data_IF_534014377486
#
_entry.id   IF_534014377486
#
_cell.length_a   1.000
_cell.length_b   1.000
_cell.length_c   1.000
_cell.angle_alpha   90.00
_cell.angle_beta   90.00
_cell.angle_gamma   90.00
#
_symmetry.space_group_name_H-M   'P 1'
#
loop_
_entity.id
_entity.type
_entity.pdbx_description
1 polymer ?
#
# COMPACT_ATOMS: atom_id res chain seq x y z
N UNK A 1 59.88 -15.61 -15.87
CA UNK A 1 59.41 -15.67 -14.93
C UNK A 1 58.13 -15.59 -14.41
N UNK A 2 57.70 -16.80 -13.81
CA UNK A 2 56.52 -17.78 -13.73
C UNK A 2 55.13 -17.17 -13.34
N UNK A 3 54.03 -17.22 -14.37
CA UNK A 3 52.80 -16.99 -13.68
C UNK A 3 52.15 -18.15 -13.25
N UNK A 4 52.34 -17.93 -12.01
CA UNK A 4 51.60 -18.70 -11.28
C UNK A 4 50.03 -18.86 -10.92
N UNK A 5 49.21 -20.17 -11.03
CA UNK A 5 48.25 -21.03 -11.78
C UNK A 5 46.52 -20.40 -11.25
N UNK A 6 45.79 -20.63 -11.81
CA UNK A 6 44.39 -20.08 -11.38
C UNK A 6 43.83 -21.28 -10.24
N UNK A 7 44.74 -22.14 -9.85
CA UNK A 7 44.87 -23.21 -8.58
C UNK A 7 44.38 -22.68 -7.37
N UNK A 8 44.84 -21.72 -7.42
CA UNK A 8 44.91 -21.36 -5.72
C UNK A 8 44.04 -20.14 -5.76
N UNK A 9 42.99 -19.67 -6.64
CA UNK A 9 41.65 -19.09 -6.40
C UNK A 9 40.47 -20.42 -6.22
N UNK A 10 40.70 -21.50 -7.10
CA UNK A 10 39.83 -22.53 -6.35
C UNK A 10 39.83 -23.26 -5.18
N UNK A 11 41.01 -22.93 -4.71
CA UNK A 11 41.26 -24.04 -3.10
C UNK A 11 41.02 -22.70 -2.25
N UNK A 12 41.36 -21.72 -2.46
CA UNK A 12 40.42 -20.54 -1.95
C UNK A 12 39.14 -20.82 -1.26
N UNK A 13 38.60 -20.89 -2.80
CA UNK A 13 36.62 -20.75 -2.48
C UNK A 13 36.13 -22.34 -1.93
N UNK A 14 37.25 -23.35 -2.22
CA UNK A 14 37.17 -24.48 -1.71
C UNK A 14 36.88 -24.23 0.10
N UNK A 15 37.71 -23.80 0.18
CA UNK A 15 38.48 -23.86 1.90
C UNK A 15 37.21 -22.75 2.71
N UNK A 16 36.65 -21.74 2.08
CA UNK A 16 35.89 -21.01 2.30
C UNK A 16 34.30 -21.76 2.61
N UNK A 17 34.01 -22.28 1.20
CA UNK A 17 32.91 -23.40 1.21
C UNK A 17 32.96 -24.52 2.64
N UNK A 18 33.96 -25.24 2.93
CA UNK A 18 34.06 -25.84 4.43
C UNK A 18 34.05 -25.65 5.32
N UNK A 19 34.82 -24.06 5.50
CA UNK A 19 34.63 -23.05 7.04
C UNK A 19 32.96 -22.51 7.45
N UNK A 20 32.15 -22.74 6.01
CA UNK A 20 30.35 -21.91 6.00
C UNK A 20 30.28 -23.34 6.51
N UNK A 21 30.55 -24.45 6.07
CA UNK A 21 29.37 -25.34 6.34
C UNK A 21 29.53 -26.16 7.24
N UNK A 22 30.99 -25.79 8.20
CA UNK A 22 31.74 -26.10 9.47
C UNK A 22 30.73 -25.27 10.30
N UNK A 23 29.95 -24.51 10.46
CA UNK A 23 29.69 -23.41 11.26
C UNK A 23 27.85 -24.01 11.25
N UNK A 24 27.63 -24.65 11.00
CA UNK A 24 25.76 -24.87 11.08
C UNK A 24 25.42 -25.60 12.26
N UNK A 25 25.84 -24.89 13.20
CA UNK A 25 24.91 -25.25 14.67
C UNK A 25 23.60 -24.93 14.38
N UNK A 26 22.74 -25.48 14.34
CA UNK A 26 21.04 -25.66 14.22
C UNK A 26 21.02 -24.62 15.89
N UNK A 27 20.80 -23.52 15.95
CA UNK A 27 19.95 -22.69 16.96
C UNK A 27 18.16 -22.86 16.63
N UNK A 28 18.09 -23.18 17.55
CA UNK A 28 16.63 -23.46 17.77
C UNK A 28 15.36 -21.95 17.86
N UNK A 29 15.45 -21.12 16.43
CA UNK A 29 14.41 -19.96 16.75
C UNK A 29 13.31 -19.97 16.76
N UNK A 30 12.59 -19.94 17.65
CA UNK A 30 11.25 -19.47 17.97
C UNK A 30 10.73 -18.69 16.80
N UNK A 31 9.37 -18.45 16.82
CA UNK A 31 8.29 -18.36 15.30
C UNK A 31 8.73 -16.95 14.75
N UNK A 32 7.89 -16.45 13.84
CA UNK A 32 8.09 -15.38 13.38
C UNK A 32 6.68 -14.12 13.34
N UNK A 33 6.71 -13.17 14.06
CA UNK A 33 5.42 -12.60 14.26
C UNK A 33 4.51 -12.15 13.29
N UNK A 34 3.63 -12.20 13.16
CA UNK A 34 2.39 -11.16 12.51
C UNK A 34 1.52 -10.32 13.48
N UNK A 35 1.84 -9.39 12.52
CA UNK A 35 1.52 -7.98 13.32
C UNK A 35 -0.19 -8.55 13.56
N UNK A 36 -0.45 -8.74 14.98
CA UNK A 36 -2.12 -8.68 15.04
C UNK A 36 -3.11 -7.75 14.51
N UNK A 37 -4.22 -8.35 13.94
CA UNK A 37 -5.02 -7.28 13.48
C UNK A 37 -5.34 -6.15 14.26
N UNK A 38 -5.51 -4.96 14.36
CA UNK A 38 -5.55 -3.89 14.97
C UNK A 38 -7.22 -2.91 15.15
N UNK A 39 -7.72 -2.74 15.70
CA UNK A 39 -8.81 -1.87 16.57
C UNK A 39 -8.08 -0.66 16.58
N UNK A 40 -9.01 0.39 15.85
CA UNK A 40 -8.87 1.55 16.74
C UNK A 40 -10.19 2.54 16.89
N UNK A 41 -10.48 2.39 17.19
CA UNK A 41 -11.88 2.66 18.59
C UNK A 41 -11.89 4.66 18.59
N UNK A 42 -12.63 4.83 17.89
CA UNK A 42 -13.20 6.57 18.02
C UNK A 42 -14.55 6.60 18.97
N UNK A 43 -14.27 6.97 20.15
CA UNK A 43 -15.29 7.29 20.88
C UNK A 43 -15.87 9.22 21.01
N UNK A 44 -17.13 9.55 20.62
CA UNK A 44 -17.56 10.80 20.73
C UNK A 44 -17.92 10.98 22.16
N UNK A 45 -16.78 12.06 23.00
CA UNK A 45 -16.75 12.20 23.80
C UNK A 45 -17.43 14.35 23.85
N UNK A 46 -18.04 15.00 22.80
CA UNK A 46 -18.15 15.80 22.66
C UNK A 46 -19.19 16.76 24.08
N UNK A 47 -18.76 16.61 25.41
CA UNK A 47 -19.52 16.63 26.42
C UNK A 47 -20.02 18.19 26.26
N UNK A 48 -19.65 18.62 25.70
CA UNK A 48 -20.17 20.50 25.64
C UNK A 48 -21.81 20.71 24.87
N UNK A 49 -21.59 20.04 23.58
CA UNK A 49 -23.15 19.88 23.16
C UNK A 49 -23.47 18.63 22.84
N UNK A 50 -23.37 17.47 23.68
CA UNK A 50 -24.10 16.44 23.58
C UNK A 50 -24.32 15.72 21.92
N UNK A 51 -23.99 16.42 20.64
CA UNK A 51 -24.06 16.18 19.72
C UNK A 51 -23.13 15.10 18.99
N UNK A 52 -24.31 14.72 17.45
CA UNK A 52 -23.72 13.44 16.76
C UNK A 52 -22.48 13.92 16.36
N UNK A 53 -21.52 12.79 16.20
CA UNK A 53 -19.76 13.33 15.71
C UNK A 53 -19.97 12.55 13.84
N UNK A 54 -19.72 13.51 13.06
CA UNK A 54 -19.78 12.86 12.05
C UNK A 54 -18.31 12.44 11.60
N UNK A 55 -17.44 10.86 10.93
CA UNK A 55 -16.77 10.62 11.21
C UNK A 55 -16.65 10.47 9.45
N UNK A 56 -15.02 10.75 8.86
CA UNK A 56 -14.98 10.25 7.65
C UNK A 56 -13.39 10.15 7.50
N UNK A 57 -13.44 8.60 7.12
CA UNK A 57 -11.58 8.20 7.67
C UNK A 57 -11.36 7.39 6.10
N UNK A 58 -10.09 7.44 5.68
CA UNK A 58 -9.32 7.23 4.75
C UNK A 58 -7.84 6.71 4.92
N UNK A 59 -7.46 5.76 3.82
CA UNK A 59 -5.90 5.35 4.00
C UNK A 59 -5.65 5.58 2.76
N UNK A 60 -4.24 4.71 2.20
CA UNK A 60 -4.08 5.35 0.73
C UNK A 60 -4.63 4.02 -0.04
N UNK A 61 -5.19 3.21 0.26
CA UNK A 61 -5.48 1.90 -0.29
C UNK A 61 -7.03 1.88 -0.32
N UNK A 62 -7.64 2.47 0.79
CA UNK A 62 -8.92 2.07 1.32
C UNK A 62 -9.67 3.34 1.73
N UNK A 63 -11.08 3.76 1.09
CA UNK A 63 -11.90 4.92 1.82
C UNK A 63 -13.17 4.01 2.77
N UNK A 64 -12.84 4.45 3.93
CA UNK A 64 -14.32 3.81 4.88
C UNK A 64 -15.32 4.49 4.80
N UNK A 65 -15.47 5.53 4.08
CA UNK A 65 -16.69 6.12 4.11
C UNK A 65 -17.27 7.29 5.07
N UNK A 66 -18.38 7.29 5.83
CA UNK A 66 -18.81 8.51 6.08
C UNK A 66 -19.56 7.76 7.28
N UNK A 67 -19.25 8.50 8.56
CA UNK A 67 -20.19 7.75 9.95
C UNK A 67 -20.68 8.48 10.89
N UNK A 68 -22.04 8.73 10.85
CA UNK A 68 -22.15 9.35 11.90
C UNK A 68 -22.69 8.51 13.88
N UNK A 69 -21.88 9.35 14.76
CA UNK A 69 -21.56 8.26 16.02
C UNK A 69 -22.57 9.22 16.76
N UNK A 70 -23.47 8.46 17.63
CA UNK A 70 -24.40 9.63 18.76
C UNK A 70 -23.28 9.79 19.75
N UNK A 71 -23.77 10.76 20.54
CA UNK A 71 -23.01 11.44 21.62
C UNK A 71 -22.65 10.22 22.67
N UNK A 72 -21.70 9.99 23.51
CA UNK A 72 -21.20 8.52 24.14
C UNK A 72 -21.00 7.52 23.58
N UNK A 73 -21.12 7.44 22.11
CA UNK A 73 -21.17 6.21 21.34
C UNK A 73 -19.53 6.35 20.80
N UNK A 74 -19.21 5.05 20.12
CA UNK A 74 -18.09 4.77 19.53
C UNK A 74 -17.84 4.14 17.69
N UNK A 75 -17.21 4.55 17.32
CA UNK A 75 -17.13 4.05 15.87
C UNK A 75 -15.49 3.11 15.89
N UNK A 76 -15.20 2.13 15.53
CA UNK A 76 -14.43 0.95 15.27
C UNK A 76 -14.11 0.88 13.84
N UNK A 77 -12.63 0.76 13.41
CA UNK A 77 -12.32 0.96 12.34
C UNK A 77 -11.24 -0.49 12.69
N UNK A 78 -10.83 -1.84 12.06
CA UNK A 78 -10.62 -3.07 12.16
C UNK A 78 -9.44 -3.69 10.69
N UNK A 79 -8.29 -3.82 10.94
CA UNK A 79 -7.64 -3.98 9.49
C UNK A 79 -6.33 -4.23 10.32
N UNK A 80 -5.70 -5.13 9.03
CA UNK A 80 -4.56 -5.47 9.19
C UNK A 80 -3.07 -4.14 9.27
N UNK A 81 -2.43 -4.07 10.18
CA UNK A 81 -1.08 -3.03 9.59
C UNK A 81 -0.10 -3.74 9.09
N UNK A 82 0.79 -3.12 7.67
CA UNK A 82 1.57 -3.89 7.34
C UNK A 82 2.22 -4.07 7.59
N UNK A 83 3.56 -4.66 7.21
CA UNK A 83 4.40 -5.42 7.83
C UNK A 83 5.49 -4.22 7.67
N UNK A 84 5.81 -3.78 6.83
CA UNK A 84 6.99 -2.94 7.36
C UNK A 84 6.33 -1.34 7.80
N UNK A 85 5.18 -1.10 8.60
CA UNK A 85 4.45 0.38 9.22
C UNK A 85 4.31 0.83 8.37
N UNK A 86 3.79 1.14 7.42
CA UNK A 86 3.61 2.50 6.81
C UNK A 86 1.73 2.45 7.21
N UNK A 87 1.08 1.73 7.42
CA UNK A 87 -0.29 2.10 7.30
C UNK A 87 -0.58 3.23 8.49
N UNK A 88 -1.88 4.24 7.31
CA UNK A 88 -1.83 5.81 8.10
C UNK A 88 -3.66 5.59 7.80
N UNK A 89 -4.13 6.14 8.66
CA UNK A 89 -5.63 6.73 8.22
C UNK A 89 -5.55 7.70 8.78
N UNK A 90 -6.12 8.85 7.72
CA UNK A 90 -6.59 9.98 8.26
C UNK A 90 -7.95 10.49 8.21
N UNK A 91 -8.46 11.04 9.27
CA UNK A 91 -9.83 10.91 9.60
C UNK A 91 -10.29 12.95 9.67
N UNK A 92 -10.93 13.14 9.06
CA UNK A 92 -12.11 14.03 9.24
C UNK A 92 -13.17 14.25 10.07
N UNK A 93 -13.36 14.99 10.85
CA UNK A 93 -14.40 14.92 12.28
C UNK A 93 -15.05 16.47 12.09
N UNK A 94 -16.50 16.20 12.19
CA UNK A 94 -18.18 17.27 12.14
C UNK A 94 -19.02 16.94 12.80
N UNK A 95 -19.05 17.90 13.39
CA UNK A 95 -20.40 18.06 14.78
C UNK A 95 -21.12 19.32 14.66
N UNK A 96 -22.62 19.38 15.07
CA UNK A 96 -23.37 21.14 14.75
C UNK A 96 -22.25 21.88 15.29
N UNK A 97 -22.09 21.97 16.30
CA UNK A 97 -21.45 23.21 16.60
C UNK A 97 -20.02 23.57 16.60
N UNK A 98 -19.05 22.73 16.04
CA UNK A 98 -18.21 23.21 15.09
C UNK A 98 -18.08 23.46 13.61
N UNK A 99 -17.72 24.53 13.54
CA UNK A 99 -17.95 25.21 12.41
C UNK A 99 -17.31 24.97 11.33
N UNK A 100 -16.46 23.89 11.34
CA UNK A 100 -15.44 23.75 10.26
C UNK A 100 -15.19 22.10 10.56
N UNK A 101 -14.51 21.79 9.46
CA UNK A 101 -13.97 20.19 9.48
C UNK A 101 -12.40 20.19 10.24
N UNK A 102 -13.00 19.54 11.25
CA UNK A 102 -11.52 19.25 12.10
C UNK A 102 -10.94 17.70 11.78
N UNK A 103 -9.36 17.92 11.50
CA UNK A 103 -8.57 16.82 10.36
C UNK A 103 -8.07 16.31 11.89
N UNK A 104 -7.77 14.72 11.66
CA UNK A 104 -6.63 14.27 12.41
C UNK A 104 -6.34 12.75 11.90
N UNK A 105 -5.02 12.09 11.93
CA UNK A 105 -4.21 11.51 11.77
C UNK A 105 -5.25 10.38 12.70
N UNK A 106 -5.72 9.33 12.87
CA UNK A 106 -6.38 8.55 13.97
C UNK A 106 -5.30 7.61 14.05
N UNK A 107 -4.92 7.03 13.41
CA UNK A 107 -3.96 5.46 13.45
C UNK A 107 -2.71 6.15 12.68
N UNK A 108 -1.43 6.43 13.14
CA UNK A 108 -0.07 6.09 11.95
C UNK A 108 0.28 4.61 13.23
N UNK A 109 0.99 3.91 12.09
CA UNK A 109 1.69 2.87 12.92
C UNK A 109 2.99 2.99 13.41
N UNK A 110 3.92 4.25 13.09
CA UNK A 110 5.35 4.32 13.76
C UNK A 110 4.74 5.63 14.92
N UNK A 111 3.98 6.30 15.30
CA UNK A 111 3.39 7.32 16.19
C UNK A 111 2.87 5.88 17.61
N UNK A 112 1.70 4.98 17.07
CA UNK A 112 1.01 4.10 17.90
C UNK A 112 1.93 3.17 18.16
N UNK A 113 2.65 2.47 17.46
CA UNK A 113 3.53 1.48 18.04
C UNK A 113 4.58 1.94 18.80
N UNK A 114 5.28 3.15 18.85
CA UNK A 114 5.80 3.96 19.57
C UNK A 114 4.82 4.25 21.63
N UNK A 115 3.83 4.15 21.58
CA UNK A 115 3.27 4.40 22.71
C UNK A 115 2.83 3.17 23.19
N UNK A 116 2.53 2.28 22.53
CA UNK A 116 2.29 0.77 22.73
C UNK A 116 3.26 -0.29 22.39
N UNK A 117 4.49 -0.74 22.04
CA UNK A 117 4.73 -2.05 21.23
C UNK A 117 3.70 -3.22 21.76
N UNK A 118 2.96 -3.87 20.84
CA UNK A 118 2.10 -5.20 21.45
C UNK A 118 0.73 -4.34 21.35
N UNK A 119 0.15 -3.21 21.33
CA UNK A 119 -1.18 -2.97 21.42
C UNK A 119 -2.01 -3.03 20.30
N UNK A 120 -3.30 -4.29 20.56
CA UNK A 120 -3.94 -4.46 19.56
C UNK A 120 -5.12 -3.29 19.45
N UNK A 121 -5.41 -2.65 20.63
CA UNK A 121 -6.35 -1.74 20.56
C UNK A 121 -6.47 -0.22 21.14
N UNK A 122 -6.47 0.72 20.22
CA UNK A 122 -5.75 2.02 20.24
C UNK A 122 -7.69 2.40 20.38
N UNK A 123 -7.95 3.02 21.79
CA UNK A 123 -8.89 3.57 21.86
C UNK A 123 -8.50 5.52 22.15
N UNK A 124 -9.35 5.76 21.18
CA UNK A 124 -9.29 7.46 20.77
C UNK A 124 -10.29 7.93 21.51
N UNK A 125 -10.60 8.96 22.75
CA UNK A 125 -11.25 10.18 22.78
C UNK A 125 -11.95 11.45 21.67
N UNK A 126 -12.83 11.95 21.55
CA UNK A 126 -12.75 13.01 20.47
C UNK A 126 -13.90 13.75 21.30
N UNK A 127 -13.01 15.01 21.73
CA UNK A 127 -13.53 15.87 22.16
C UNK A 127 -13.79 17.29 21.10
N UNK A 128 -14.15 18.75 21.61
CA UNK A 128 -14.22 20.13 20.79
C UNK A 128 -12.70 19.99 20.78
N UNK A 129 -11.96 19.93 21.85
CA UNK A 129 -10.25 20.66 21.83
C UNK A 129 -9.42 20.21 21.10
N UNK A 130 -9.21 18.65 21.24
CA UNK A 130 -8.63 17.65 21.07
C UNK A 130 -9.27 16.50 20.84
N UNK A 131 -8.27 15.09 20.39
CA UNK A 131 -7.97 13.97 20.10
C UNK A 131 -6.98 13.24 21.01
N UNK A 132 -7.80 12.05 21.96
CA UNK A 132 -6.87 11.65 23.04
C UNK A 132 -7.02 10.59 22.97
N UNK A 133 -5.59 9.64 22.94
CA UNK A 133 -5.71 7.94 22.94
C UNK A 133 -5.57 7.84 24.68
N UNK A 134 -5.98 6.65 24.50
CA UNK A 134 -5.67 5.87 25.92
C UNK A 134 -4.54 5.58 26.02
N UNK A 135 -3.74 5.67 27.40
CA UNK A 135 -2.77 5.16 27.71
C UNK A 135 -3.05 3.43 27.92
N UNK A 136 -2.72 2.39 27.22
CA UNK A 136 -2.70 1.22 28.19
C UNK A 136 -3.10 0.73 29.28
N UNK A 137 -1.71 1.38 29.88
CA UNK A 137 -1.46 0.94 31.21
C UNK A 137 -1.82 1.64 32.18
N UNK A 138 -2.03 2.96 32.28
CA UNK A 138 -2.69 3.73 33.17
C UNK A 138 -4.75 3.83 32.93
N UNK A 139 -5.05 3.37 31.83
CA UNK A 139 -6.36 3.57 31.42
C UNK A 139 -6.71 4.91 31.09
N UNK A 140 -5.96 6.43 31.12
CA UNK A 140 -6.14 7.43 31.23
C UNK A 140 -6.37 7.65 30.01
N UNK A 141 -6.72 9.09 29.21
CA UNK A 141 -6.68 9.57 27.98
C UNK A 141 -5.55 9.78 28.49
N UNK A 142 -4.71 10.14 28.11
CA UNK A 142 -3.10 10.78 28.69
C UNK A 142 -2.11 11.13 27.48
N UNK A 143 -3.08 10.65 26.16
CA UNK A 143 -2.44 11.27 24.99
C UNK A 143 -3.11 12.17 23.69
N UNK A 144 -3.23 13.07 24.27
CA UNK A 144 -3.86 14.44 23.54
C UNK A 144 -3.28 15.00 22.36
N UNK A 145 -3.43 15.47 21.22
CA UNK A 145 -2.98 15.71 20.11
C UNK A 145 -3.70 16.86 19.31
N UNK A 146 -3.16 17.98 19.01
CA UNK A 146 -4.23 19.29 18.45
C UNK A 146 -4.71 18.63 17.00
N UNK A 147 -5.75 19.21 17.05
CA UNK A 147 -6.56 19.37 15.37
C UNK A 147 -5.69 19.59 14.53
N UNK A 148 -5.62 19.40 13.60
CA UNK A 148 -4.52 19.56 12.00
C UNK A 148 -5.69 20.58 11.57
N UNK A 149 -5.23 21.81 11.77
CA UNK A 149 -5.78 22.62 11.18
C UNK A 149 -6.33 22.70 9.58
N UNK A 150 -7.47 22.69 9.23
CA UNK A 150 -8.25 23.08 8.03
C UNK A 150 -7.57 24.48 7.98
N UNK A 151 -6.54 24.78 6.86
CA UNK A 151 -6.45 25.94 6.51
C UNK A 151 -7.47 26.47 5.65
N UNK A 152 -8.55 28.01 5.96
CA UNK A 152 -9.31 28.13 4.75
C UNK A 152 -8.38 28.75 4.08
N UNK A 153 -7.94 27.97 2.91
CA UNK A 153 -6.81 29.31 2.25
C UNK A 153 -7.19 30.37 1.60
N UNK A 154 -8.59 30.14 1.39
CA UNK A 154 -9.61 31.36 0.73
C UNK A 154 -9.32 32.13 1.99
N UNK A 155 -9.84 31.93 3.21
CA UNK A 155 -10.27 33.59 4.04
C UNK A 155 -9.00 33.54 4.82
N UNK A 156 -7.76 33.12 4.82
CA UNK A 156 -6.69 33.36 5.47
C UNK A 156 -6.05 34.23 4.74
N UNK A 157 -6.20 33.96 3.49
CA UNK A 157 -5.72 34.66 2.55
C UNK A 157 -5.93 36.45 2.39
N UNK A 158 -7.65 36.64 2.82
CA UNK A 158 -8.21 37.73 2.16
C UNK A 158 -7.89 38.55 3.74
N UNK A 159 -7.76 37.85 5.22
CA UNK A 159 -7.30 38.41 6.24
C UNK A 159 -5.67 38.80 6.05
N UNK A 160 -5.42 38.34 5.36
CA UNK A 160 -3.82 38.33 4.84
C UNK A 160 -3.36 39.78 4.39
N UNK A 161 -4.65 39.71 3.43
CA UNK A 161 -4.30 40.85 1.95
C UNK A 161 -4.52 42.17 2.71
N UNK A 162 -5.38 42.04 3.74
CA UNK A 162 -6.12 43.10 4.65
C UNK A 162 -5.54 43.46 5.46
N UNK A 163 -4.75 42.70 5.94
CA UNK A 163 -3.19 42.86 7.29
C UNK A 163 -2.02 43.04 6.43
N UNK A 164 -1.95 42.49 5.70
CA UNK A 164 -0.77 42.76 4.27
C UNK A 164 -0.71 44.73 3.96
N UNK A 165 -2.01 44.92 3.46
CA UNK A 165 -1.67 46.37 2.88
C UNK A 165 -1.57 47.11 4.62
N UNK A 166 -1.27 47.08 5.85
CA UNK A 166 -1.63 47.41 7.16
C UNK A 166 0.10 47.17 7.82
N UNK A 167 0.50 45.99 7.55
CA UNK A 167 1.62 45.86 8.44
C UNK A 167 2.78 45.37 7.05
N UNK A 168 4.04 46.16 6.82
CA UNK A 168 4.75 46.19 6.22
C UNK A 168 5.77 44.79 6.75
N UNK A 169 5.66 43.87 7.04
CA UNK A 169 6.41 42.89 7.18
C UNK A 169 6.88 41.67 6.01
N UNK A 170 7.94 42.07 5.79
CA UNK A 170 8.28 41.25 4.84
C UNK A 170 8.93 39.65 5.53
N UNK A 171 8.45 38.61 5.19
CA UNK A 171 8.95 37.26 5.74
C UNK A 171 8.04 36.22 6.49
N UNK A 172 7.69 35.92 5.98
CA UNK A 172 7.31 34.22 6.18
C UNK A 172 8.56 33.22 5.39
N UNK A 173 8.60 32.08 6.08
CA UNK A 173 9.34 31.42 4.79
C UNK A 173 8.88 29.97 4.06
N UNK A 174 8.87 30.76 2.80
CA UNK A 174 8.17 29.75 2.03
C UNK A 174 9.72 28.71 1.28
N UNK A 175 9.22 27.36 1.56
CA UNK A 175 10.63 26.45 0.92
C UNK A 175 11.39 27.47 -0.32
N UNK A 176 12.19 27.56 -0.78
CA UNK A 176 12.37 27.87 -2.01
C UNK A 176 12.01 26.72 -2.79
N UNK A 177 12.33 27.15 -4.25
CA UNK A 177 11.30 26.56 -5.46
C UNK A 177 13.00 25.03 -5.47
N UNK A 178 13.09 24.03 -6.07
CA UNK A 178 13.89 23.28 -6.12
C UNK A 178 13.73 22.92 -7.65
N UNK A 179 14.54 23.15 -8.36
CA UNK A 179 14.90 23.43 -9.92
C UNK A 179 15.91 21.69 -10.12
N UNK A 180 15.49 20.84 -11.17
CA UNK A 180 16.19 20.23 -11.46
C UNK A 180 15.98 20.21 -13.36
N UNK A 181 17.43 19.80 -13.26
CA UNK A 181 17.47 20.27 -15.09
C UNK A 181 18.58 18.66 -15.43
N UNK A 182 17.83 18.55 -15.99
CA UNK A 182 18.13 17.22 -17.04
C UNK A 182 18.77 17.63 -18.40
N UNK A 183 20.18 17.09 -18.47
CA UNK A 183 20.93 17.64 -20.11
C UNK A 183 21.27 16.90 -21.10
N UNK A 184 20.97 16.75 -22.03
CA UNK A 184 20.89 15.60 -23.01
C UNK A 184 22.29 16.32 -23.80
N UNK A 185 23.73 15.93 -23.15
CA UNK A 185 25.05 17.04 -23.45
C UNK A 185 25.26 15.76 -24.78
N UNK A 186 26.87 16.06 -25.06
CA UNK A 186 27.44 15.91 -25.90
C UNK A 186 28.18 14.48 -26.40
N UNK A 187 28.31 13.94 -25.16
CA UNK A 187 28.10 12.33 -24.99
C UNK A 187 27.04 11.42 -25.21
N UNK A 188 25.89 11.57 -25.90
CA UNK A 188 24.68 11.53 -26.49
C UNK A 188 25.29 10.29 -27.85
N UNK A 189 24.70 9.07 -27.43
CA UNK A 189 25.32 8.02 -28.91
C UNK A 189 24.98 8.39 -30.17
N UNK A 190 24.02 9.05 -30.56
CA UNK A 190 23.43 9.62 -31.93
C UNK A 190 22.94 10.87 -31.98
N UNK A 191 23.28 11.44 -31.35
CA UNK A 191 23.25 13.18 -31.25
C UNK A 191 21.75 13.46 -31.21
N UNK A 192 21.06 12.19 -31.08
CA UNK A 192 19.66 12.28 -30.88
C UNK A 192 18.84 13.10 -29.86
N UNK A 193 17.28 13.19 -29.81
CA UNK A 193 16.49 13.91 -28.84
C UNK A 193 16.45 12.59 -27.64
N UNK A 194 16.15 13.29 -26.69
CA UNK A 194 16.53 12.06 -25.28
C UNK A 194 14.67 12.66 -24.78
N UNK A 195 13.70 11.35 -25.12
CA UNK A 195 12.57 11.43 -24.73
C UNK A 195 12.66 11.16 -23.04
N UNK A 196 12.34 11.75 -22.40
CA UNK A 196 12.12 11.99 -20.48
C UNK A 196 10.97 11.58 -20.25
N UNK A 197 10.38 11.23 -19.32
CA UNK A 197 9.01 10.80 -18.70
C UNK A 197 9.89 10.30 -16.95
N UNK A 198 8.97 11.45 -16.66
CA UNK A 198 8.82 11.81 -14.69
C UNK A 198 7.79 11.65 -13.96
N UNK A 199 7.61 11.58 -13.27
CA UNK A 199 6.67 11.10 -12.21
C UNK A 199 7.09 11.01 -10.47
N UNK A 200 6.43 12.34 -10.22
CA UNK A 200 6.51 11.78 -8.48
C UNK A 200 5.16 10.44 -7.91
N UNK A 201 4.80 10.81 -6.67
CA UNK A 201 3.55 10.18 -5.75
C UNK A 201 2.34 10.92 -6.62
N UNK A 202 2.18 12.24 -6.59
CA UNK A 202 0.87 13.42 -6.70
C UNK A 202 0.82 13.75 -8.09
N UNK A 203 2.24 13.66 -8.70
CA UNK A 203 2.27 14.63 -9.99
C UNK A 203 3.25 13.47 -11.19
N UNK A 204 1.73 13.71 -12.16
CA UNK A 204 3.16 12.73 -13.49
C UNK A 204 3.73 14.26 -14.57
N UNK A 205 4.38 14.32 -14.70
CA UNK A 205 4.89 15.36 -15.79
C UNK A 205 4.53 14.99 -17.22
N UNK A 206 4.27 13.66 -17.40
CA UNK A 206 3.99 13.33 -18.56
C UNK A 206 5.56 13.37 -19.56
N UNK A 207 5.31 12.81 -20.89
CA UNK A 207 6.61 12.82 -21.86
C UNK A 207 6.73 13.68 -22.29
N UNK A 208 8.29 14.12 -21.95
CA UNK A 208 8.90 15.02 -22.55
C UNK A 208 9.88 15.14 -23.46
N UNK A 209 10.25 15.84 -24.49
CA UNK A 209 11.19 15.40 -25.68
C UNK A 209 12.38 16.72 -25.57
N UNK A 210 13.52 16.01 -24.80
CA UNK A 210 14.66 17.02 -24.64
C UNK A 210 15.68 16.81 -26.21
N UNK A 211 15.98 18.05 -26.50
CA UNK A 211 16.54 17.66 -28.34
C UNK A 211 18.03 17.50 -27.44
N UNK A 212 18.49 17.39 -28.54
CA UNK A 212 20.37 17.45 -28.38
C UNK A 212 21.28 18.81 -27.66
N UNK A 213 22.35 18.48 -26.81
CA UNK A 213 23.03 19.72 -26.18
C UNK A 213 21.54 20.60 -25.85
N UNK A 214 20.30 20.69 -25.58
CA UNK A 214 19.59 20.98 -24.51
C UNK A 214 19.42 20.48 -23.20
N UNK A 215 18.68 21.02 -22.30
CA UNK A 215 17.86 20.58 -20.75
C UNK A 215 16.45 20.74 -21.19
N UNK A 216 16.11 20.05 -19.76
CA UNK A 216 14.54 20.46 -19.41
C UNK A 216 14.57 20.20 -17.71
N UNK A 217 14.09 21.20 -17.48
CA UNK A 217 13.97 21.45 -15.76
C UNK A 217 12.63 21.45 -15.39
N UNK A 218 12.82 20.86 -14.29
CA UNK A 218 11.30 20.85 -13.62
C UNK A 218 11.51 21.61 -12.61
N UNK A 219 10.53 22.27 -11.72
CA UNK A 219 10.29 22.82 -11.16
C UNK A 219 9.22 23.09 -10.22
N UNK A 220 10.08 22.60 -8.61
CA UNK A 220 8.88 22.05 -8.00
C UNK A 220 8.58 22.80 -6.37
N UNK A 221 8.27 22.62 -5.17
CA UNK A 221 8.26 22.84 -4.44
C UNK A 221 8.31 21.76 -2.93
N UNK A 222 9.53 20.75 -2.70
CA UNK A 222 9.40 19.90 -2.15
C UNK A 222 8.44 19.91 -0.75
N UNK A 223 8.18 18.98 -0.58
CA UNK A 223 7.11 18.85 0.82
C UNK A 223 8.13 19.10 2.29
N UNK A 224 7.73 19.33 3.20
CA UNK A 224 7.85 19.69 4.52
C UNK A 224 8.74 18.67 4.93
N UNK A 225 8.03 17.53 4.61
CA UNK A 225 8.55 16.44 5.38
C UNK A 225 9.34 15.47 4.56
N UNK A 226 10.21 15.94 3.72
CA UNK A 226 11.32 15.55 2.72
C UNK A 226 11.06 14.00 2.10
N UNK A 227 10.30 13.59 1.70
CA UNK A 227 9.23 12.61 0.89
C UNK A 227 9.43 12.61 -0.56
N UNK A 228 9.35 14.11 -0.93
CA UNK A 228 9.62 14.06 -2.44
C UNK A 228 10.37 13.22 -3.09
N UNK A 229 9.72 12.60 -4.25
CA UNK A 229 11.23 11.99 -5.30
C UNK A 229 10.45 11.55 -6.39
N UNK A 230 11.08 12.25 -7.55
CA UNK A 230 10.95 12.35 -8.90
C UNK A 230 11.34 11.09 -9.46
N UNK A 231 10.67 10.03 -10.18
CA UNK A 231 11.57 9.03 -10.57
C UNK A 231 11.40 9.09 -12.27
N UNK A 232 12.08 9.05 -13.30
CA UNK A 232 12.10 9.16 -14.24
C UNK A 232 12.40 7.87 -15.23
N UNK A 233 12.08 8.04 -16.38
CA UNK A 233 12.70 7.14 -17.42
C UNK A 233 13.13 7.87 -18.60
N UNK A 234 14.11 7.09 -19.46
CA UNK A 234 14.96 7.41 -20.44
C UNK A 234 14.93 7.06 -21.80
N UNK A 235 14.88 7.87 -22.96
CA UNK A 235 15.06 6.84 -24.17
C UNK A 235 15.28 7.27 -25.25
N UNK A 236 16.80 7.33 -25.77
CA UNK A 236 16.96 7.63 -27.12
C UNK A 236 16.66 6.87 -28.30
N UNK A 237 16.22 7.54 -29.57
CA UNK A 237 15.59 7.35 -30.71
C UNK A 237 16.29 5.84 -31.41
N UNK A 238 17.91 5.93 -31.27
CA UNK A 238 17.69 4.25 -31.84
C UNK A 238 18.13 2.82 -30.33
N UNK A 239 17.59 3.33 -29.12
CA UNK A 239 17.28 2.38 -27.94
C UNK A 239 16.22 1.70 -28.25
N UNK A 240 16.51 0.51 -28.15
CA UNK A 240 14.97 -0.25 -27.80
C UNK A 240 15.07 -0.16 -26.06
N UNK A 241 16.00 -0.33 -25.27
CA UNK A 241 15.99 -0.07 -24.09
C UNK A 241 15.43 1.58 -23.01
N UNK A 242 14.97 1.29 -21.86
CA UNK A 242 14.35 2.59 -21.59
C UNK A 242 15.27 2.39 -20.04
N UNK A 243 16.06 3.44 -19.63
CA UNK A 243 16.54 3.43 -18.57
C UNK A 243 16.31 4.71 -17.23
N UNK A 244 15.81 4.17 -15.71
CA UNK A 244 15.32 4.68 -15.27
C UNK A 244 16.08 5.14 -14.63
N UNK A 245 16.20 6.06 -13.28
CA UNK A 245 16.73 6.45 -12.55
C UNK A 245 15.70 7.42 -11.85
N UNK A 246 16.29 7.54 -10.10
CA UNK A 246 15.08 8.61 -9.56
C UNK A 246 16.96 9.93 -9.33
N UNK A 247 15.74 11.04 -10.46
CA UNK A 247 16.52 12.15 -10.80
C UNK A 247 16.56 13.44 -9.91
N UNK A 248 15.31 12.90 -8.97
CA UNK A 248 16.03 13.56 -7.36
C UNK A 248 14.91 13.43 -6.57
N UNK A 249 15.58 13.39 -4.99
CA UNK A 249 15.13 12.58 -4.06
C UNK A 249 15.91 12.93 -2.50
N UNK A 250 14.73 14.09 -2.19
CA UNK A 250 15.07 14.82 -0.83
C UNK A 250 16.14 14.29 0.16
N UNK A 251 15.58 12.80 0.24
CA UNK A 251 16.98 12.14 1.61
C UNK A 251 18.27 12.34 0.45
N UNK A 252 18.38 12.11 -0.68
CA UNK A 252 19.75 12.32 -0.87
C UNK A 252 20.39 13.17 -1.66
N UNK A 253 19.40 14.04 -2.44
CA UNK A 253 19.75 15.60 -2.55
C UNK A 253 20.20 16.65 -1.54
N UNK A 254 18.83 17.43 -0.86
CA UNK A 254 19.02 17.67 0.44
C UNK A 254 20.33 17.72 1.39
N UNK A 255 20.16 16.49 1.72
CA UNK A 255 21.36 16.34 2.87
C UNK A 255 22.70 16.84 1.88
N UNK A 256 22.97 16.90 0.90
CA UNK A 256 24.50 17.50 0.36
C UNK A 256 24.52 19.16 0.74
N UNK A 257 23.40 19.67 0.28
CA UNK A 257 22.63 21.02 0.66
C UNK A 257 21.60 21.23 0.51
N UNK A 258 21.37 21.80 2.15
CA UNK A 258 19.82 22.32 2.08
C UNK A 258 19.60 23.77 1.74
N UNK A 259 20.60 24.49 1.05
CA UNK A 259 20.51 25.66 0.55
C UNK A 259 20.46 25.54 -1.36
N UNK A 260 21.34 24.29 -1.62
CA UNK A 260 21.28 24.57 -3.18
C UNK A 260 20.27 23.93 -3.59
N UNK A 261 19.20 24.64 -4.26
CA UNK A 261 17.76 24.15 -4.78
C UNK A 261 18.09 24.27 -6.34
N UNK A 262 19.01 23.87 -6.64
CA UNK A 262 19.46 23.87 -8.17
C UNK A 262 20.20 22.29 -8.33
N UNK A 263 20.12 21.22 -9.39
CA UNK A 263 20.18 19.91 -9.49
C UNK A 263 20.85 20.21 -10.68
N UNK A 264 21.88 20.25 -11.10
CA UNK A 264 22.14 19.68 -12.89
C UNK A 264 22.40 18.33 -12.66
N UNK A 265 21.82 17.27 -13.51
CA UNK A 265 22.04 16.60 -13.95
C UNK A 265 22.47 16.10 -15.54
N UNK A 266 23.90 15.46 -15.78
CA UNK A 266 23.89 15.03 -17.14
C UNK A 266 23.50 13.80 -17.34
N UNK A 267 23.03 13.33 -18.31
CA UNK A 267 21.88 11.73 -18.79
C UNK A 267 22.87 11.29 -19.50
N UNK A 268 23.65 10.14 -19.64
CA UNK A 268 24.68 9.31 -20.40
C UNK A 268 24.00 7.91 -20.78
N UNK A 269 24.68 6.84 -21.23
CA UNK A 269 24.59 5.47 -21.41
C UNK A 269 25.10 5.06 -20.36
N UNK A 270 26.43 5.56 -19.44
CA UNK A 270 26.71 4.91 -18.72
C UNK A 270 25.92 5.02 -17.42
N UNK A 271 25.28 5.78 -17.35
CA UNK A 271 24.16 6.11 -15.78
C UNK A 271 24.25 8.07 -15.80
N UNK A 272 23.31 8.57 -15.16
CA UNK A 272 23.19 9.96 -14.95
C UNK A 272 24.57 10.42 -13.76
N UNK A 273 25.03 11.96 -14.08
CA UNK A 273 26.06 12.33 -13.49
C UNK A 273 25.44 13.64 -12.98
N UNK A 274 25.50 13.46 -11.42
CA UNK A 274 25.49 15.01 -10.87
C UNK A 274 26.15 15.93 -10.85
N UNK A 275 25.94 17.17 -11.05
CA UNK A 275 27.35 18.40 -11.36
C UNK A 275 27.21 18.39 -9.29
N UNK A 276 28.27 18.50 -9.41
CA UNK A 276 28.99 18.69 -8.19
C UNK A 276 29.00 20.27 -7.78
N UNK A 277 28.36 20.83 -6.45
CA UNK A 277 28.11 22.09 -5.95
C UNK A 277 29.50 23.27 -5.94
N UNK A 278 30.36 22.57 -5.27
CA UNK A 278 31.42 23.45 -5.52
C UNK A 278 32.48 23.37 -6.96
N UNK A 279 32.75 22.53 -7.32
CA UNK A 279 33.72 22.37 -8.89
C UNK A 279 33.23 22.50 -9.89
N UNK A 280 31.56 22.38 -9.92
CA UNK A 280 31.19 23.05 -10.95
C UNK A 280 31.07 21.88 -12.10
N UNK A 281 31.76 20.70 -12.15
CA UNK A 281 31.86 19.74 -12.89
C UNK A 281 31.21 18.66 -12.38
N UNK A 282 30.51 17.53 -13.41
CA UNK A 282 29.70 16.60 -13.19
C UNK A 282 30.88 15.65 -12.81
N UNK A 283 30.86 14.80 -11.55
CA UNK A 283 31.88 14.02 -10.76
C UNK A 283 30.67 12.91 -9.58
N UNK A 284 29.53 12.82 -9.44
CA UNK A 284 28.49 12.14 -9.10
C UNK A 284 27.90 11.62 -10.28
N UNK A 285 28.54 10.42 -10.48
CA UNK A 285 28.24 9.35 -11.66
C UNK A 285 27.55 8.14 -10.98
N UNK A 286 26.35 7.81 -11.24
CA UNK A 286 25.58 6.45 -11.15
C UNK A 286 25.96 5.06 -12.18
N UNK A 287 26.35 4.48 -11.65
CA UNK A 287 26.57 3.37 -13.08
C UNK A 287 25.00 2.21 -12.82
N UNK A 288 24.56 2.42 -14.49
CA UNK A 288 23.22 1.15 -14.56
C UNK A 288 23.43 0.04 -14.26
N UNK A 289 24.83 -0.62 -14.42
CA UNK A 289 25.03 -1.84 -14.39
C UNK A 289 25.23 -2.52 -12.99
N UNK A 290 25.85 -1.91 -11.94
CA UNK A 290 25.71 -2.72 -10.57
C UNK A 290 24.92 -3.16 -9.97
N UNK A 291 23.39 -2.65 -10.22
CA UNK A 291 22.25 -3.43 -9.84
C UNK A 291 22.17 -4.77 -9.83
N UNK A 292 22.35 -5.06 -11.63
CA UNK A 292 22.13 -6.91 -12.10
C UNK A 292 23.57 -7.71 -11.51
N UNK A 293 24.29 -7.29 -11.16
CA UNK A 293 25.58 -7.97 -9.97
C UNK A 293 25.43 -8.25 -9.00
N UNK A 294 24.64 -7.05 -8.25
CA UNK A 294 24.17 -7.26 -6.72
C UNK A 294 23.22 -8.35 -6.79
N UNK A 295 22.11 -8.29 -7.72
CA UNK A 295 20.56 -8.74 -7.72
C UNK A 295 21.19 -10.16 -8.25
N UNK A 296 21.95 -10.82 -8.66
CA UNK A 296 22.48 -11.92 -8.82
C UNK A 296 23.09 -12.52 -7.71
N UNK A 297 24.05 -11.84 -7.37
CA UNK A 297 24.93 -11.90 -6.20
C UNK A 297 23.73 -12.39 -5.22
N UNK A 298 22.63 -11.82 -5.04
CA UNK A 298 21.51 -12.11 -4.29
C UNK A 298 20.58 -12.63 -4.21
N UNK A 299 20.55 -13.23 -5.50
CA UNK A 299 19.72 -14.35 -5.71
C UNK A 299 20.25 -15.37 -5.92
N UNK A 300 21.87 -15.86 -6.32
CA UNK A 300 22.57 -16.81 -5.80
C UNK A 300 22.80 -16.87 -4.07
N UNK A 301 22.41 -16.30 -3.25
CA UNK A 301 22.85 -16.16 -2.07
C UNK A 301 21.01 -16.53 -1.39
N UNK A 302 20.26 -16.18 -2.30
CA UNK A 302 18.70 -16.91 -1.76
C UNK A 302 18.33 -18.32 -2.63
N UNK A 303 19.22 -18.74 -3.42
CA UNK A 303 19.32 -19.80 -4.03
C UNK A 303 19.79 -21.63 -2.94
N UNK A 304 20.32 -20.69 -1.72
CA UNK A 304 20.73 -21.67 -0.61
C UNK A 304 19.39 -21.97 -0.16
N UNK A 305 18.62 -23.32 -1.13
CA UNK A 305 17.15 -23.52 -0.65
C UNK A 305 16.96 -23.58 1.05
N UNK A 306 16.47 -22.54 1.31
CA UNK A 306 15.63 -22.67 2.31
C UNK A 306 13.82 -22.93 1.00
N UNK A 307 13.65 -24.23 1.58
CA UNK A 307 12.18 -24.61 1.66
C UNK A 307 11.51 -23.56 2.82
N UNK A 308 11.30 -23.03 2.10
CA UNK A 308 9.88 -21.86 2.58
C UNK A 308 8.83 -22.73 2.34
N UNK A 309 7.97 -23.42 3.04
CA UNK A 309 7.01 -23.54 2.41
C UNK A 309 5.89 -22.24 3.33
N UNK A 310 5.83 -21.42 2.44
CA UNK A 310 5.52 -20.34 2.59
C UNK A 310 4.26 -20.12 2.46
N UNK A 311 3.21 -19.77 3.33
CA UNK A 311 1.88 -20.24 3.60
C UNK A 311 1.69 -18.73 1.96
N UNK A 312 1.41 -18.22 0.82
CA UNK A 312 1.30 -17.59 -0.15
C UNK A 312 -0.16 -17.02 0.07
N UNK A 313 -0.54 -15.89 0.93
CA UNK A 313 -1.95 -15.67 0.61
C UNK A 313 -2.21 -15.16 -0.45
N UNK A 314 -3.11 -16.38 -1.06
CA UNK A 314 -3.55 -15.96 -2.57
C UNK A 314 -4.67 -15.52 -2.45
N UNK A 315 -5.14 -14.19 -3.32
CA UNK A 315 -6.34 -13.44 -4.29
C UNK A 315 -7.07 -15.14 -4.12
N UNK A 316 -8.27 -15.08 -3.59
CA UNK A 316 -8.69 -16.11 -3.56
C UNK A 316 -10.27 -15.78 -4.26
N UNK A 317 -10.50 -16.18 -5.62
CA UNK A 317 -11.83 -15.92 -6.50
C UNK A 317 -13.17 -17.37 -6.10
N UNK A 318 -14.12 -16.90 -5.73
CA UNK A 318 -15.05 -17.62 -5.59
C UNK A 318 -15.76 -17.74 -6.89
N UNK A 319 -15.94 -18.45 -7.26
CA UNK A 319 -17.35 -18.53 -8.65
C UNK A 319 -18.58 -19.11 -8.60
N UNK A 320 -20.46 -18.58 -8.40
CA UNK A 320 -20.98 -19.22 -8.20
C UNK A 320 -21.45 -19.33 -9.29
N UNK A 321 -21.67 -20.50 -9.82
CA UNK A 321 -22.68 -20.71 -11.32
C UNK A 321 -24.42 -20.69 -10.95
N UNK A 322 -24.98 -20.26 -11.80
CA UNK A 322 -26.69 -21.16 -11.71
C UNK A 322 -26.61 -22.24 -12.87
N UNK A 323 -26.66 -23.31 -12.42
CA UNK A 323 -27.04 -24.75 -12.92
C UNK A 323 -28.51 -25.40 -12.33
N UNK A 324 -29.59 -24.11 -12.12
CA UNK A 324 -30.93 -24.91 -12.12
C UNK A 324 -31.97 -25.43 -13.65
N UNK A 325 -31.19 -26.42 -13.67
CA UNK A 325 -31.42 -26.92 -15.08
C UNK A 325 -33.06 -27.33 -15.75
N UNK A 326 -33.70 -27.23 -14.37
CA UNK A 326 -35.10 -27.86 -14.74
C UNK A 326 -36.35 -26.63 -15.37
N UNK A 327 -36.23 -25.82 -15.35
CA UNK A 327 -37.21 -24.33 -15.52
C UNK A 327 -35.84 -23.26 -15.57
N UNK A 328 -34.38 -23.34 -15.48
CA UNK A 328 -34.03 -22.09 -15.74
C UNK A 328 -33.99 -21.25 -15.11
N UNK A 329 -34.26 -21.15 -13.97
CA UNK A 329 -34.69 -19.95 -13.19
C UNK A 329 -33.49 -19.39 -13.15
N UNK A 330 -33.70 -18.27 -12.52
CA UNK A 330 -33.08 -17.23 -11.83
C UNK A 330 -32.59 -17.54 -10.26
N UNK A 331 -31.54 -17.72 -10.27
CA UNK A 331 -30.58 -17.96 -8.69
C UNK A 331 -30.26 -16.10 -8.11
N UNK A 332 -31.36 -16.02 -7.24
CA UNK A 332 -31.23 -14.75 -6.13
C UNK A 332 -30.07 -15.72 -5.20
N UNK A 333 -29.27 -14.83 -4.83
CA UNK A 333 -28.12 -14.95 -3.67
C UNK A 333 -27.69 -13.97 -3.10
N UNK A 334 -27.55 -14.00 -1.59
CA UNK A 334 -27.27 -12.87 -1.06
C UNK A 334 -26.07 -13.26 0.04
N UNK A 335 -24.77 -13.00 -0.53
CA UNK A 335 -23.52 -13.52 0.48
C UNK A 335 -22.94 -12.73 1.65
N UNK A 336 -22.59 -13.16 2.52
CA UNK A 336 -21.94 -12.41 3.53
C UNK A 336 -21.10 -12.71 4.27
N UNK A 337 -19.91 -12.32 4.87
CA UNK A 337 -18.86 -12.80 5.78
C UNK A 337 -19.13 -12.25 7.20
N UNK A 338 -18.45 -12.64 8.02
CA UNK A 338 -18.61 -11.85 9.15
C UNK A 338 -18.27 -10.07 9.50
N UNK A 339 -17.50 -9.60 8.34
CA UNK A 339 -16.91 -8.50 8.50
C UNK A 339 -17.57 -7.53 7.08
N UNK A 340 -18.15 -8.43 6.04
CA UNK A 340 -18.67 -7.67 4.80
C UNK A 340 -20.07 -8.49 4.42
N UNK A 341 -21.35 -7.21 3.79
CA UNK A 341 -22.04 -7.87 3.37
C UNK A 341 -21.98 -7.65 1.75
N UNK A 342 -22.21 -8.39 1.09
CA UNK A 342 -22.00 -8.57 -0.61
C UNK A 342 -22.95 -8.11 -1.36
N UNK A 343 -23.92 -7.86 -0.49
CA UNK A 343 -25.28 -7.54 -1.09
C UNK A 343 -26.16 -8.83 -1.84
N UNK A 344 -27.56 -8.49 -2.31
CA UNK A 344 -27.98 -9.68 -3.77
C UNK A 344 -27.87 -9.07 -4.86
N UNK A 345 -27.63 -10.48 -5.12
CA UNK A 345 -27.37 -10.35 -6.86
C UNK A 345 -28.42 -11.50 -6.86
N UNK A 346 -29.19 -11.41 -8.23
CA UNK A 346 -29.60 -12.04 -9.43
C UNK A 346 -28.34 -12.73 -10.74
N UNK A 347 -28.31 -13.94 -10.55
CA UNK A 347 -27.74 -14.92 -11.51
C UNK A 347 -28.45 -15.49 -12.04
N UNK A 348 -28.58 -15.02 -13.77
CA UNK A 348 -29.67 -16.11 -14.54
C UNK A 348 -29.00 -17.05 -14.87
N UNK A 349 -29.67 -17.97 -15.93
CA UNK A 349 -29.26 -19.31 -15.95
C UNK A 349 -28.34 -19.57 -16.54
N UNK A 350 -27.18 -20.51 -16.49
CA UNK A 350 -25.50 -20.64 -16.99
C UNK A 350 -24.94 -19.51 -16.97
N UNK A 351 -25.26 -18.27 -16.01
CA UNK A 351 -24.68 -17.55 -15.45
C UNK A 351 -23.74 -17.54 -14.33
N UNK A 352 -22.43 -16.54 -14.07
CA UNK A 352 -21.90 -16.96 -12.46
C UNK A 352 -21.95 -15.61 -11.95
N UNK A 353 -21.92 -15.49 -10.52
CA UNK A 353 -21.24 -14.28 -9.82
C UNK A 353 -20.07 -14.41 -9.50
N UNK A 354 -19.06 -13.78 -8.98
CA UNK A 354 -17.65 -13.57 -8.69
C UNK A 354 -17.49 -13.21 -7.30
N UNK A 355 -16.95 -13.88 -6.09
CA UNK A 355 -16.43 -12.95 -5.39
C UNK A 355 -15.22 -12.96 -4.91
N UNK A 356 -14.38 -12.24 -5.11
CA UNK A 356 -12.97 -11.91 -4.54
C UNK A 356 -12.30 -11.42 -3.63
N UNK A 357 -11.68 -11.78 -2.59
CA UNK A 357 -10.88 -11.37 -1.81
C UNK A 357 -9.74 -11.96 -1.08
N UNK A 358 -8.84 -11.29 0.09
CA UNK A 358 -7.95 -12.58 0.69
C UNK A 358 -8.10 -13.10 1.73
N UNK A 359 -8.05 -14.10 1.46
CA UNK A 359 -8.45 -14.80 2.89
C UNK A 359 -7.49 -14.64 3.86
N UNK A 360 -8.28 -14.46 4.97
CA UNK A 360 -7.63 -14.19 6.72
C UNK A 360 -6.38 -15.39 6.79
N UNK A 361 -4.60 -14.62 7.22
CA UNK A 361 -3.80 -16.02 7.76
C UNK A 361 -3.91 -16.80 8.95
N UNK A 362 -5.44 -16.62 9.46
CA UNK A 362 -5.89 -17.59 10.50
C UNK A 362 -6.62 -18.82 10.46
N UNK A 363 -6.88 -19.10 9.32
CA UNK A 363 -7.31 -19.68 8.39
C UNK A 363 -9.04 -19.93 8.98
N UNK A 364 -10.03 -18.86 8.87
CA UNK A 364 -10.78 -18.48 9.52
C UNK A 364 -11.97 -17.67 8.64
N UNK A 365 -11.23 -17.50 7.49
CA UNK A 365 -12.34 -17.04 6.43
C UNK A 365 -13.61 -17.35 6.13
N UNK A 366 -14.69 -17.26 6.04
CA UNK A 366 -16.05 -18.06 6.15
C UNK A 366 -17.29 -17.12 4.98
N UNK A 367 -17.51 -17.10 4.02
CA UNK A 367 -18.75 -16.39 3.14
C UNK A 367 -20.17 -17.66 2.87
N UNK A 368 -20.70 -17.32 3.93
CA UNK A 368 -21.82 -17.80 3.75
C UNK A 368 -23.28 -17.24 2.74
N UNK A 369 -23.72 -17.81 2.20
CA UNK A 369 -24.96 -16.95 0.89
C UNK A 369 -26.20 -17.93 1.21
N UNK A 370 -27.26 -16.96 1.58
CA UNK A 370 -28.58 -17.41 1.47
C UNK A 370 -29.28 -16.98 -0.41
N UNK A 371 -29.75 -18.47 -0.39
CA UNK A 371 -30.15 -18.65 -2.18
C UNK A 371 -31.70 -19.02 -2.71
N UNK A 372 -32.01 -18.28 -3.52
CA UNK A 372 -33.75 -18.47 -3.69
C UNK A 372 -33.40 -18.46 -5.09
N UNK A 373 -34.86 -19.35 -5.77
CA UNK A 373 -35.23 -19.16 -7.32
C UNK A 373 -36.87 -19.69 -6.77
N UNK A 374 -37.29 -19.63 -7.68
CA UNK A 374 -39.01 -19.67 -8.11
C UNK A 374 -39.09 -21.32 -8.17
N UNK A 375 -39.72 -21.54 -6.48
CA UNK A 375 -40.29 -22.59 -6.91
C UNK A 375 -41.49 -22.63 -5.45
N UNK A 376 -42.37 -23.40 -5.90
CA UNK A 376 -43.68 -23.64 -4.90
C UNK A 376 -43.14 -24.89 -3.78
N UNK A 377 -43.87 -25.05 -2.33
CA UNK A 377 -43.60 -23.52 -1.70
C UNK A 377 -42.21 -22.66 -1.88
N UNK A 378 -42.18 -21.56 -1.50
CA UNK A 378 -40.77 -20.74 -1.88
C UNK A 378 -39.92 -21.17 -0.40
N UNK A 379 -38.76 -22.12 -0.61
CA UNK A 379 -37.99 -22.10 0.34
C UNK A 379 -36.86 -21.17 0.05
N UNK A 380 -36.29 -20.70 1.06
CA UNK A 380 -34.37 -20.09 1.31
C UNK A 380 -33.72 -21.19 1.73
N UNK A 381 -32.58 -21.41 0.98
CA UNK A 381 -31.23 -22.46 1.08
C UNK A 381 -30.45 -21.33 1.37
N UNK A 382 -29.20 -21.98 2.11
CA UNK A 382 -28.34 -21.31 2.85
C UNK A 382 -26.77 -22.77 2.84
N UNK A 383 -26.10 -22.20 2.30
CA UNK A 383 -24.33 -22.53 2.44
C UNK A 383 -23.48 -21.33 2.85
N UNK A 384 -22.47 -22.48 3.25
CA UNK A 384 -21.57 -21.69 3.55
C UNK A 384 -20.13 -22.26 1.97
N UNK A 385 -20.71 -21.14 1.40
CA UNK A 385 -19.64 -20.81 -0.15
C UNK A 385 -18.14 -20.79 -0.25
N UNK A 386 -18.09 -20.34 0.66
CA UNK A 386 -16.46 -20.50 0.98
C UNK A 386 -16.08 -20.77 2.56
N UNK A 387 -15.64 -21.88 2.95
CA UNK A 387 -15.00 -21.88 4.10
C UNK A 387 -13.72 -22.76 4.00
N UNK A 388 -12.74 -21.64 4.88
CA UNK A 388 -11.03 -21.93 4.46
C UNK A 388 -10.71 -23.04 5.25
N UNK A 389 -11.17 -23.72 6.18
CA UNK A 389 -10.94 -24.99 6.99
C UNK A 389 -11.08 -25.71 5.89
N UNK A 390 -12.66 -26.03 5.48
CA UNK A 390 -13.39 -26.96 4.11
C UNK A 390 -12.40 -26.76 3.28
N UNK A 391 -12.32 -26.00 2.18
CA UNK A 391 -12.19 -25.75 1.25
C UNK A 391 -10.14 -25.82 0.67
N UNK A 392 -9.49 -25.46 1.55
CA UNK A 392 -8.18 -25.29 1.22
C UNK A 392 -7.46 -26.95 1.79
N UNK A 393 -8.44 -27.92 2.24
CA UNK A 393 -7.86 -29.12 2.31
C UNK A 393 -8.14 -30.08 0.87
N UNK A 394 -9.06 -29.01 0.00
CA UNK A 394 -9.48 -30.15 -0.67
C UNK A 394 -8.92 -29.43 -2.00
N UNK A 395 -8.14 -28.64 -1.83
CA UNK A 395 -7.02 -28.11 -2.84
C UNK A 395 -5.77 -27.27 -1.91
N UNK A 396 -4.73 -27.39 -1.71
CA UNK A 396 -3.33 -26.78 -0.95
C UNK A 396 -3.12 -26.35 -2.51
N UNK A 397 -3.20 -25.00 -1.92
CA UNK A 397 -3.04 -23.65 -2.64
C UNK A 397 -4.04 -23.24 -4.15
N UNK A 398 -5.02 -23.75 -3.94
CA UNK A 398 -6.05 -23.07 -4.56
C UNK A 398 -6.56 -21.58 -4.42
N UNK A 399 -6.11 -20.95 -6.35
CA UNK A 399 -6.45 -19.34 -6.38
C UNK A 399 -8.09 -19.01 -6.53
N UNK A 400 -9.03 -20.32 -7.02
CA UNK A 400 -10.05 -20.29 -7.53
C UNK A 400 -11.05 -21.38 -7.02
N UNK A 401 -12.36 -21.11 -6.92
CA UNK A 401 -13.30 -22.08 -6.11
C UNK A 401 -14.66 -21.69 -7.12
N UNK A 402 -14.68 -23.07 -8.11
CA UNK A 402 -15.80 -23.03 -9.05
C UNK A 402 -16.82 -23.73 -7.79
N UNK A 403 -17.89 -22.77 -7.76
CA UNK A 403 -19.12 -23.50 -7.31
C UNK A 403 -20.33 -23.87 -8.70
N UNK A 404 -20.95 -24.88 -8.57
CA UNK A 404 -22.63 -24.85 -9.14
C UNK A 404 -23.71 -25.31 -8.57
N UNK A 405 -24.80 -24.51 -8.70
CA UNK A 405 -26.14 -24.67 -7.56
C UNK A 405 -27.13 -25.24 -8.61
N UNK A 406 -26.88 -26.46 -7.74
CA UNK A 406 -28.52 -27.03 -8.13
C UNK A 406 -29.20 -27.42 -7.11
N UNK A 407 -30.62 -27.84 -7.94
CA UNK A 407 -31.88 -27.62 -6.76
C UNK A 407 -31.61 -29.00 -5.44
N UNK A 408 -30.23 -29.80 -5.59
CA UNK A 408 -30.15 -30.80 -4.81
C UNK A 408 -29.09 -30.23 -3.45
N UNK A 409 -28.74 -29.18 -3.71
CA UNK A 409 -27.62 -28.54 -3.07
C UNK A 409 -26.24 -27.81 -3.90
N UNK A 410 -25.00 -27.22 -3.23
CA UNK A 410 -23.89 -26.85 -4.16
C UNK A 410 -23.13 -27.85 -4.37
N UNK A 411 -22.20 -27.81 -5.84
CA UNK A 411 -21.24 -28.89 -5.97
C UNK A 411 -20.00 -28.28 -6.38
N UNK A 412 -19.03 -28.45 -5.74
CA UNK A 412 -17.62 -27.37 -6.12
C UNK A 412 -16.86 -28.57 -7.18
N UNK A 413 -15.83 -27.62 -8.24
CA UNK A 413 -15.47 -28.43 -9.04
C UNK A 413 -14.20 -29.17 -8.48
N UNK A 414 -13.70 -29.67 -8.81
CA UNK A 414 -12.34 -30.59 -8.31
C UNK A 414 -11.28 -30.33 -9.19
N UNK A 415 -10.64 -29.99 -8.70
CA UNK A 415 -9.20 -29.86 -10.18
C UNK A 415 -8.50 -31.36 -10.16
N UNK A 416 -8.57 -32.42 -9.31
CA UNK A 416 -8.20 -33.58 -9.57
C UNK A 416 -9.01 -34.12 -10.61
N UNK A 417 -10.15 -34.46 -10.60
CA UNK A 417 -11.45 -35.27 -11.28
C UNK A 417 -11.78 -34.26 -12.93
N UNK A 418 -11.51 -32.60 -12.60
CA UNK A 418 -11.88 -31.44 -13.74
C UNK A 418 -13.40 -31.50 -13.88
N UNK A 419 -14.29 -31.98 -12.83
CA UNK A 419 -15.56 -32.00 -12.47
C UNK A 419 -16.45 -31.40 -11.56
N UNK A 420 -17.37 -31.32 -11.64
CA UNK A 420 -17.82 -31.04 -10.25
C UNK A 420 -18.35 -32.02 -9.31
N UNK A 421 -17.91 -32.90 -8.44
CA UNK A 421 -17.99 -34.09 -7.75
C UNK A 421 -18.16 -33.73 -6.36
N UNK A 422 -17.59 -33.15 -6.19
CA UNK A 422 -17.58 -32.34 -4.40
C UNK A 422 -18.98 -31.95 -3.99
N UNK A 423 -20.03 -32.40 -3.53
CA UNK A 423 -21.17 -31.97 -3.49
C UNK A 423 -21.82 -32.07 -1.97
N UNK A 424 -22.79 -31.00 -1.41
CA UNK A 424 -22.92 -30.83 -0.17
C UNK A 424 -24.40 -30.75 -0.23
N UNK A 425 -25.01 -31.04 0.69
CA UNK A 425 -26.72 -30.51 1.26
C UNK A 425 -26.98 -29.50 1.48
N UNK A 426 -27.85 -28.80 1.57
CA UNK A 426 -28.12 -27.59 1.98
C UNK A 426 -27.70 -27.20 3.24
N UNK A 427 -27.79 -26.33 4.18
CA UNK A 427 -27.86 -26.49 5.81
C UNK A 427 -28.82 -26.24 6.23
N UNK A 428 -29.44 -26.60 7.77
CA UNK A 428 -30.24 -26.98 7.92
C UNK A 428 -30.84 -26.13 8.49
#
# INVERSE_FOLDING_TARGET
MSSSTPLNLILQLVLVACLLFLSCKTTNVRGWYFQPKTHVVMINDLESDRSDLTIHCKSKDDDLGIHVVPFNSSYEIVFHPNLECTTLFHCSFTWPSGKIDHLFDIYDCLRDNKKCNKCKHYIWKINSTSPCMQNNETKKFAFCYDWKNSTPLGLVICLLFLWCKITNVKGWYFQPKTHVSMINGQDSPDGGDLTVHCRSEDDDLGIHVVPFNSSYEIVFHPNLSCTTLFHCSFKWPNSDIYYFFNIYDCYRDDQKCIKCKHYDWKINLTGPCMKHIKTKNFTICYDLIHKVLVVFLLLSYSATKVRVSGFFIHKTHVAITNYLDSDRADLTVHCKSKDDDLGVHVIPFNSSYEIVFYPSVWDNTLFFCSMKWSETPLVTHWFDIYDEKRDNKQCQSCEHYDWKINRSGPCMFSQNTKQFTICYDWNK
#
